data_IF_648165253340
#
_entry.id   IF_648165253340
#
_cell.length_a   1.000
_cell.length_b   1.000
_cell.length_c   1.000
_cell.angle_alpha   90.00
_cell.angle_beta   90.00
_cell.angle_gamma   90.00
#
_symmetry.space_group_name_H-M   'P 1'
#
loop_
_entity.id
_entity.type
_entity.pdbx_description
1 polymer ?
#
# COMPACT_ATOMS: atom_id res chain seq x y z
N UNK A 1 7.83 -22.07 3.72
CA UNK A 1 7.13 -20.67 3.40
C UNK A 1 8.86 -19.65 3.49
N UNK A 2 8.56 -18.95 2.24
CA UNK A 2 9.75 -17.80 2.06
C UNK A 2 9.28 -16.26 2.46
N UNK A 3 9.72 -15.75 3.39
CA UNK A 3 9.27 -14.49 4.12
C UNK A 3 10.16 -13.59 3.24
N UNK A 4 9.38 -12.38 2.74
CA UNK A 4 10.13 -11.73 1.89
C UNK A 4 10.06 -9.98 2.86
N UNK A 5 10.78 -9.83 3.48
CA UNK A 5 10.43 -8.28 4.53
C UNK A 5 10.71 -7.22 3.80
N UNK A 6 11.38 -7.02 2.94
CA UNK A 6 11.24 -5.97 2.14
C UNK A 6 11.93 -6.20 0.04
N UNK A 7 11.48 -5.56 -0.72
CA UNK A 7 11.72 -5.56 -1.68
C UNK A 7 12.99 -4.55 -2.59
N UNK A 8 14.36 -5.24 -1.98
CA UNK A 8 15.65 -4.30 -1.67
C UNK A 8 16.46 -5.15 -2.70
N UNK A 9 17.28 -4.08 -3.33
CA UNK A 9 18.85 -5.08 -4.36
C UNK A 9 19.02 -6.16 -4.11
N UNK A 10 18.77 -6.86 -5.04
CA UNK A 10 19.53 -7.98 -4.74
C UNK A 10 18.58 -9.35 -4.34
N UNK A 11 17.30 -8.73 -3.54
CA UNK A 11 15.78 -9.82 -3.37
C UNK A 11 15.70 -10.84 -3.86
N UNK A 12 15.77 -11.08 -5.46
CA UNK A 12 15.64 -11.87 -6.27
C UNK A 12 16.53 -13.10 -5.40
N UNK A 13 17.51 -12.85 -6.19
CA UNK A 13 18.31 -13.96 -5.70
C UNK A 13 18.71 -14.94 -4.71
N UNK A 14 18.60 -13.88 -3.21
CA UNK A 14 18.41 -14.21 -1.88
C UNK A 14 17.36 -15.12 -2.26
N UNK A 15 15.95 -14.55 -2.51
CA UNK A 15 14.49 -15.71 -2.62
C UNK A 15 15.17 -16.91 -3.71
N UNK A 16 15.66 -16.80 -4.14
CA UNK A 16 15.95 -17.95 -5.48
C UNK A 16 17.09 -19.09 -5.00
N UNK A 17 18.42 -18.39 -4.13
CA UNK A 17 19.19 -19.16 -2.92
C UNK A 17 18.07 -19.72 -2.02
N UNK A 18 17.24 -19.00 -1.43
CA UNK A 18 16.47 -19.56 -0.20
C UNK A 18 15.62 -21.40 -0.47
N UNK A 19 15.19 -20.63 -2.34
CA UNK A 19 13.95 -21.90 -2.40
C UNK A 19 15.22 -22.83 -2.72
N UNK A 20 16.06 -22.64 -3.26
CA UNK A 20 17.14 -23.84 -3.68
C UNK A 20 17.49 -24.63 -2.54
N UNK A 21 18.18 -24.17 -1.21
CA UNK A 21 18.23 -24.59 -0.17
C UNK A 21 17.17 -25.09 0.22
N UNK A 22 15.56 -24.99 0.15
CA UNK A 22 14.81 -26.01 0.82
C UNK A 22 14.05 -26.89 0.00
N UNK A 23 14.35 -26.40 -1.68
CA UNK A 23 14.13 -27.54 -2.40
C UNK A 23 15.08 -28.90 -2.53
N UNK A 24 16.34 -28.76 -2.12
CA UNK A 24 17.65 -29.86 -2.00
C UNK A 24 16.83 -30.50 -0.90
N UNK A 25 16.14 -31.69 -1.41
CA UNK A 25 15.72 -32.91 -0.58
C UNK A 25 14.41 -32.70 -0.21
N UNK A 26 13.02 -31.61 -0.81
CA UNK A 26 11.66 -31.97 -0.71
C UNK A 26 11.31 -32.00 -2.70
N UNK A 27 10.61 -33.25 -2.80
CA UNK A 27 9.94 -32.80 -4.08
C UNK A 27 8.56 -32.33 -3.59
N UNK A 28 8.33 -31.12 -4.60
CA UNK A 28 6.64 -30.68 -4.57
C UNK A 28 6.23 -30.20 -3.31
N UNK A 29 6.86 -29.32 -2.48
CA UNK A 29 5.93 -29.01 -0.83
C UNK A 29 5.79 -27.62 -1.57
N UNK A 30 4.09 -27.65 -1.34
CA UNK A 30 3.50 -25.86 -1.37
C UNK A 30 3.97 -24.70 -0.89
N UNK A 31 4.39 -23.76 -1.44
CA UNK A 31 4.94 -22.29 -1.64
C UNK A 31 3.94 -21.29 -0.57
N UNK A 32 4.31 -20.73 0.13
CA UNK A 32 3.43 -19.70 0.77
C UNK A 32 4.79 -18.51 0.76
N UNK A 33 4.40 -17.62 0.12
CA UNK A 33 5.22 -16.00 0.33
C UNK A 33 4.78 -15.35 1.54
N UNK A 34 5.26 -15.00 2.16
CA UNK A 34 4.89 -14.28 3.35
C UNK A 34 5.78 -12.83 3.13
N UNK A 35 4.78 -11.58 2.52
CA UNK A 35 5.15 -10.61 3.16
C UNK A 35 3.84 -9.54 3.54
N UNK A 36 3.67 -9.84 4.86
CA UNK A 36 3.17 -9.58 6.23
C UNK A 36 4.03 -8.40 6.83
N UNK A 37 3.82 -7.22 7.10
CA UNK A 37 4.25 -5.99 7.32
C UNK A 37 6.01 -5.80 6.66
N UNK A 38 5.23 -6.23 5.06
CA UNK A 38 6.86 -5.99 4.24
C UNK A 38 6.54 -4.45 3.72
N UNK A 39 7.28 -3.27 4.09
CA UNK A 39 6.57 -1.58 3.33
C UNK A 39 7.33 -1.60 1.79
N UNK A 40 7.30 -2.56 0.97
CA UNK A 40 7.40 -2.53 -0.19
C UNK A 40 9.21 -2.39 -0.59
N UNK A 41 9.42 -1.43 -1.43
CA UNK A 41 10.76 -1.59 -1.98
C UNK A 41 10.97 -1.36 -3.48
N UNK A 42 11.70 -1.44 -4.13
CA UNK A 42 11.97 -1.14 -5.57
C UNK A 42 11.12 -1.92 -6.69
N UNK A 43 10.26 -1.53 -7.49
CA UNK A 43 8.69 -2.55 -8.03
C UNK A 43 9.56 -3.59 -9.31
N UNK A 44 10.86 -2.90 -9.64
CA UNK A 44 11.75 -3.59 -10.56
C UNK A 44 12.14 -5.35 -9.65
N UNK A 45 12.26 -5.12 -8.32
CA UNK A 45 12.71 -5.39 -7.42
C UNK A 45 11.86 -7.08 -7.03
N UNK A 46 10.73 -5.95 -7.39
CA UNK A 46 9.45 -6.92 -6.73
C UNK A 46 9.21 -7.74 -7.84
N UNK A 47 8.65 -6.76 -9.01
CA UNK A 47 8.69 -7.78 -10.43
C UNK A 47 9.38 -8.70 -10.74
N UNK A 48 10.99 -8.29 -10.06
CA UNK A 48 11.82 -9.71 -11.10
C UNK A 48 12.31 -10.86 -9.81
N UNK A 49 11.43 -10.18 -8.63
CA UNK A 49 10.82 -11.91 -7.72
C UNK A 49 9.99 -12.39 -8.26
N UNK A 50 8.97 -12.02 -8.62
CA UNK A 50 8.10 -12.30 -9.14
C UNK A 50 8.10 -13.12 -9.90
N UNK A 51 9.21 -13.00 -11.25
CA UNK A 51 9.70 -13.81 -12.03
C UNK A 51 10.49 -14.98 -11.69
N UNK A 52 10.78 -15.18 -10.25
CA UNK A 52 10.78 -16.39 -10.55
C UNK A 52 9.91 -17.67 -10.25
N UNK A 53 8.34 -17.26 -10.04
CA UNK A 53 7.15 -17.99 -10.09
C UNK A 53 6.67 -17.64 -11.76
N UNK A 54 6.50 -17.12 -12.07
CA UNK A 54 6.32 -16.05 -13.09
C UNK A 54 6.42 -16.46 -14.68
N UNK A 55 5.90 -17.08 -16.14
CA UNK A 55 6.44 -16.45 -16.92
C UNK A 55 7.75 -15.37 -17.32
N UNK A 56 8.54 -15.75 -18.11
CA UNK A 56 9.01 -13.76 -18.55
C UNK A 56 8.02 -13.21 -19.17
N UNK A 57 8.27 -12.05 -18.69
CA UNK A 57 7.84 -10.50 -19.66
C UNK A 57 6.11 -10.55 -19.04
N UNK A 58 5.22 -11.72 -18.10
CA UNK A 58 4.37 -11.38 -17.59
C UNK A 58 4.35 -10.06 -17.15
N UNK A 59 3.34 -9.34 -17.51
CA UNK A 59 2.89 -7.80 -16.84
C UNK A 59 2.73 -7.93 -15.29
N UNK A 60 3.18 -7.09 -14.85
CA UNK A 60 3.35 -6.88 -13.16
C UNK A 60 2.83 -5.61 -12.77
N UNK A 61 3.10 -4.35 -13.28
CA UNK A 61 2.61 -3.42 -13.01
C UNK A 61 2.87 -2.18 -13.94
N UNK A 62 2.18 -0.80 -14.02
CA UNK A 62 2.67 0.02 -15.02
C UNK A 62 2.60 1.58 -14.02
N UNK A 63 4.26 2.30 -13.92
CA UNK A 63 3.56 3.89 -13.64
C UNK A 63 3.50 4.62 -14.50
N UNK A 64 2.04 5.39 -13.87
CA UNK A 64 1.84 6.35 -15.17
C UNK A 64 1.69 7.62 -14.16
N UNK A 65 2.54 8.56 -14.99
CA UNK A 65 2.41 9.98 -14.48
C UNK A 65 1.29 11.07 -14.41
N UNK A 66 1.52 11.93 -13.85
CA UNK A 66 0.36 13.06 -13.79
C UNK A 66 -0.30 13.46 -15.15
N UNK A 67 0.22 13.51 -16.22
CA UNK A 67 -0.38 13.36 -17.35
C UNK A 67 -0.86 12.40 -18.09
N UNK A 68 -0.89 11.29 -17.25
CA UNK A 68 -1.40 10.29 -17.88
C UNK A 68 -0.63 9.44 -18.71
N UNK A 69 0.70 10.05 -18.96
CA UNK A 69 1.99 9.14 -19.63
C UNK A 69 2.70 8.00 -18.94
N UNK A 70 2.82 7.39 -19.76
CA UNK A 70 3.58 5.65 -19.43
C UNK A 70 4.94 6.25 -18.71
N UNK A 71 5.24 5.98 -16.94
CA UNK A 71 6.32 6.48 -17.03
C UNK A 71 7.24 5.36 -16.68
N UNK A 72 6.53 4.16 -16.50
CA UNK A 72 7.33 3.20 -16.23
C UNK A 72 6.48 1.66 -17.04
N UNK A 73 7.02 0.56 -17.25
CA UNK A 73 6.51 -0.88 -17.22
C UNK A 73 7.41 -1.32 -16.69
N UNK A 74 6.80 -2.56 -15.71
CA UNK A 74 7.23 -3.61 -14.72
C UNK A 74 6.67 -5.18 -15.29
N UNK A 75 7.82 -6.05 -15.42
CA UNK A 75 7.36 -7.07 -15.93
C UNK A 75 8.30 -7.78 -15.23
N UNK A 76 7.66 -9.63 -15.81
CA UNK A 76 8.25 -10.24 -14.53
C UNK A 76 9.98 -10.71 -15.60
N UNK A 77 11.07 -10.77 -14.65
CA UNK A 77 11.51 -11.55 -15.24
C UNK A 77 11.96 -12.60 -15.59
N UNK A 78 13.38 -13.25 -16.81
CA UNK A 78 13.19 -14.82 -16.57
C UNK A 78 13.41 -16.01 -15.78
N UNK A 79 12.31 -16.34 -14.95
CA UNK A 79 12.77 -17.70 -14.25
C UNK A 79 14.30 -18.33 -14.57
N UNK A 80 14.99 -18.90 -13.63
CA UNK A 80 16.19 -19.38 -13.95
C UNK A 80 16.00 -20.96 -14.09
N UNK A 81 16.34 -21.34 -15.36
CA UNK A 81 16.48 -22.19 -15.62
C UNK A 81 16.51 -23.74 -14.65
N UNK A 82 17.25 -23.68 -13.60
CA UNK A 82 17.70 -24.88 -12.87
C UNK A 82 16.44 -24.63 -11.52
N UNK A 83 15.86 -23.66 -11.50
CA UNK A 83 14.87 -23.77 -10.41
C UNK A 83 13.39 -24.31 -10.51
N UNK A 84 13.05 -25.47 -9.79
CA UNK A 84 11.97 -26.26 -9.70
C UNK A 84 10.99 -25.12 -8.92
N UNK A 85 9.69 -24.02 -9.09
CA UNK A 85 9.09 -23.81 -8.65
C UNK A 85 7.77 -23.64 -9.26
N UNK A 86 6.09 -23.88 -8.56
CA UNK A 86 5.27 -24.31 -9.26
C UNK A 86 5.19 -22.55 -9.68
N UNK A 87 4.02 -23.18 -10.82
CA UNK A 87 3.37 -21.72 -11.40
C UNK A 87 2.77 -21.39 -10.72
N UNK A 88 2.83 -19.37 -10.51
CA UNK A 88 1.75 -18.92 -9.56
C UNK A 88 0.18 -19.04 -8.71
N UNK A 89 -0.21 -19.96 -9.77
CA UNK A 89 -1.49 -20.39 -9.65
C UNK A 89 -1.38 -21.32 -8.30
N UNK A 90 -0.68 -21.95 -7.85
CA UNK A 90 -0.22 -23.04 -7.05
C UNK A 90 0.44 -21.64 -5.36
N UNK A 91 0.63 -20.67 -5.69
CA UNK A 91 1.36 -19.80 -4.47
C UNK A 91 0.28 -19.43 -3.98
N UNK A 92 0.15 -19.28 -2.60
CA UNK A 92 -0.38 -18.64 -1.33
C UNK A 92 0.84 -17.28 -1.24
N UNK A 93 0.29 -16.29 -0.65
CA UNK A 93 0.73 -15.09 -0.37
C UNK A 93 -0.11 -14.37 0.97
N UNK A 94 0.89 -14.42 1.86
CA UNK A 94 0.46 -14.00 2.98
C UNK A 94 0.58 -12.19 2.79
N UNK A 95 -0.78 -11.34 3.62
CA UNK A 95 -0.58 -10.05 3.60
C UNK A 95 -0.32 -9.91 4.50
N UNK A 96 -0.68 -8.47 5.36
CA UNK A 96 -1.39 -7.79 6.47
C UNK A 96 -1.69 -6.59 6.41
N UNK A 97 -1.88 -5.48 7.38
CA UNK A 97 -2.99 -4.14 6.91
C UNK A 97 -1.17 -3.29 6.70
N UNK A 98 0.21 -4.13 7.03
CA UNK A 98 1.29 -3.37 7.00
C UNK A 98 1.99 -3.72 5.69
N UNK A 99 1.46 -4.40 4.86
CA UNK A 99 2.02 -5.14 3.56
C UNK A 99 1.84 -3.80 2.90
N UNK A 100 2.63 -3.05 2.19
CA UNK A 100 2.12 -1.55 1.37
C UNK A 100 3.56 -1.70 -0.29
N UNK A 101 2.87 -0.78 -0.99
CA UNK A 101 3.74 -0.48 -2.41
C UNK A 101 4.33 -1.75 -3.70
N UNK A 102 5.11 -1.79 -3.25
CA UNK A 102 6.12 -3.17 -4.56
C UNK A 102 5.60 -4.25 -4.06
N UNK A 103 5.24 -4.68 -2.11
CA UNK A 103 4.50 -5.66 -2.08
C UNK A 103 3.17 -6.26 -2.12
N UNK A 104 2.67 -4.98 -2.22
CA UNK A 104 0.93 -4.98 -2.54
C UNK A 104 0.90 -5.19 -4.32
N UNK A 105 1.89 -4.99 -4.99
CA UNK A 105 1.81 -5.15 -6.25
C UNK A 105 2.43 -6.48 -6.36
N UNK A 106 2.91 -7.48 -5.44
CA UNK A 106 3.61 -8.68 -5.88
C UNK A 106 2.56 -9.49 -5.19
N UNK A 107 1.38 -9.02 -4.79
CA UNK A 107 0.04 -10.14 -3.95
C UNK A 107 -0.76 -9.91 -4.95
N UNK A 108 -0.82 -8.83 -5.72
CA UNK A 108 -1.93 -8.68 -6.66
C UNK A 108 -1.70 -9.30 -8.09
N UNK A 109 0.02 -8.88 -8.28
CA UNK A 109 0.43 -9.88 -9.32
C UNK A 109 0.02 -11.76 -9.39
N UNK A 110 0.49 -11.90 -8.29
CA UNK A 110 0.40 -13.30 -8.18
C UNK A 110 -1.27 -13.56 -7.96
N UNK A 111 -2.09 -13.07 -7.40
CA UNK A 111 -3.77 -13.15 -7.24
C UNK A 111 -4.08 -13.43 -8.98
N UNK A 112 -3.56 -11.92 -9.86
CA UNK A 112 -3.89 -12.29 -11.39
C UNK A 112 -3.81 -13.06 -12.09
N UNK A 113 -2.98 -13.74 -11.41
CA UNK A 113 -1.96 -15.32 -12.45
C UNK A 113 -2.79 -16.41 -11.46
N UNK A 114 -4.22 -15.97 -10.67
CA UNK A 114 -5.22 -17.47 -10.36
C UNK A 114 -3.78 -18.20 -9.12
N UNK A 115 -3.16 -17.24 -7.94
CA UNK A 115 -2.61 -17.84 -6.95
C UNK A 115 -3.77 -17.32 -6.01
N UNK A 116 -3.25 -17.11 -4.32
CA UNK A 116 -4.50 -16.90 -3.00
C UNK A 116 -3.70 -16.10 -2.66
N UNK A 117 -4.63 -15.15 -2.37
CA UNK A 117 -4.38 -13.89 -1.27
C UNK A 117 -4.54 -14.18 0.43
N UNK A 118 -3.77 -14.40 1.42
CA UNK A 118 -4.22 -15.11 2.73
C UNK A 118 -4.35 -13.51 3.50
N UNK A 119 -4.94 -13.26 4.27
CA UNK A 119 -4.46 -12.52 5.20
C UNK A 119 -5.65 -11.07 5.86
N UNK A 120 -5.29 -9.95 5.50
CA UNK A 120 -5.76 -8.58 5.98
C UNK A 120 -5.92 -7.97 4.72
N UNK A 121 -6.89 -7.14 4.77
CA UNK A 121 -6.56 -5.77 2.96
C UNK A 121 -5.03 -5.02 3.34
N UNK A 122 -4.57 -5.18 2.38
CA UNK A 122 -3.32 -3.98 2.49
C UNK A 122 -3.73 -2.42 2.98
N UNK A 123 -2.43 -2.09 3.16
CA UNK A 123 -2.37 -0.82 2.96
C UNK A 123 -2.63 0.17 2.17
N UNK A 124 -2.75 0.08 0.77
CA UNK A 124 -3.30 0.79 -0.42
C UNK A 124 -2.67 1.88 -0.83
N UNK A 125 -1.14 1.59 -0.75
CA UNK A 125 -0.46 2.52 -1.17
C UNK A 125 -0.17 2.69 -3.40
N UNK A 126 -0.62 3.28 -4.09
CA UNK A 126 0.09 3.20 -5.17
C UNK A 126 1.03 4.29 -5.31
N UNK A 127 1.32 5.39 -4.79
CA UNK A 127 2.25 6.17 -5.17
C UNK A 127 3.63 5.91 -5.35
N UNK A 128 4.20 6.23 -6.69
CA UNK A 128 5.36 5.93 -7.20
C UNK A 128 6.45 7.48 -6.59
N UNK A 129 7.07 6.81 -6.20
CA UNK A 129 8.34 8.38 -5.61
C UNK A 129 9.41 8.46 -6.26
N UNK A 130 9.56 9.72 -6.58
CA UNK A 130 11.05 9.86 -7.55
C UNK A 130 12.03 10.42 -6.52
N UNK A 131 13.26 10.69 -7.45
CA UNK A 131 14.01 11.41 -6.36
C UNK A 131 14.23 12.52 -7.70
N UNK A 132 14.39 13.61 -7.45
CA UNK A 132 13.85 14.85 -8.75
C UNK A 132 15.39 15.53 -8.25
N UNK A 133 16.14 15.76 -8.74
CA UNK A 133 17.73 16.34 -8.82
C UNK A 133 17.13 17.81 -8.72
N UNK A 134 17.58 18.90 -8.04
CA UNK A 134 17.23 20.37 -7.97
C UNK A 134 18.45 21.09 -9.07
N UNK A 135 17.77 21.77 -9.78
CA UNK A 135 18.50 22.63 -11.03
C UNK A 135 19.10 23.77 -10.35
N UNK A 136 18.88 24.22 -9.41
CA UNK A 136 19.33 24.90 -8.67
C UNK A 136 21.17 24.37 -7.68
N UNK A 137 20.91 23.15 -7.42
CA UNK A 137 21.49 23.12 -5.86
C UNK A 137 21.64 20.94 -6.26
N UNK A 138 22.82 21.06 -7.01
CA UNK A 138 22.62 20.20 -7.96
C UNK A 138 23.03 18.27 -6.87
N UNK A 139 23.35 18.99 -5.66
CA UNK A 139 23.71 17.69 -4.95
C UNK A 139 22.32 17.46 -4.12
N UNK A 140 21.84 18.16 -4.46
CA UNK A 140 20.55 17.90 -3.64
C UNK A 140 19.19 17.34 -4.86
N UNK A 141 18.43 16.69 -3.95
CA UNK A 141 17.19 15.92 -4.29
C UNK A 141 15.66 16.46 -3.13
N UNK A 142 14.62 16.60 -4.44
CA UNK A 142 13.43 16.18 -3.41
C UNK A 142 12.65 14.94 -3.65
N UNK A 143 12.52 14.17 -2.55
CA UNK A 143 11.68 12.79 -3.06
C UNK A 143 10.54 12.99 -3.00
N UNK A 144 9.83 12.92 -3.99
CA UNK A 144 7.91 13.17 -4.60
C UNK A 144 7.44 12.26 -5.10
N UNK A 145 6.48 12.43 -5.08
CA UNK A 145 5.33 11.75 -5.37
C UNK A 145 5.31 12.20 -7.50
N UNK A 146 5.67 11.58 -8.11
CA UNK A 146 5.76 11.57 -9.33
C UNK A 146 4.76 10.74 -10.64
N UNK A 147 4.24 9.48 -9.99
CA UNK A 147 3.42 8.83 -10.61
C UNK A 147 2.19 7.97 -9.72
N UNK A 148 1.56 7.01 -10.59
CA UNK A 148 0.97 6.24 -9.68
C UNK A 148 1.11 4.76 -10.24
N UNK A 149 1.06 3.87 -9.99
CA UNK A 149 1.06 2.38 -10.17
C UNK A 149 -0.15 1.54 -10.36
N UNK A 150 -0.77 1.12 -11.51
CA UNK A 150 -1.51 0.60 -12.04
C UNK A 150 -1.07 -0.78 -12.33
N UNK A 151 -1.81 -2.01 -11.36
CA UNK A 151 -1.29 -3.52 -11.69
C UNK A 151 -1.78 -4.08 -13.10
N UNK A 152 -1.31 -5.13 -13.43
CA UNK A 152 -1.37 -5.70 -14.47
C UNK A 152 -3.11 -5.77 -15.02
N UNK A 153 -4.00 -5.21 -14.02
CA UNK A 153 -5.10 -5.47 -14.54
C UNK A 153 -5.90 -4.86 -14.77
N UNK A 154 -5.07 -3.69 -14.80
CA UNK A 154 -5.69 -1.80 -15.05
C UNK A 154 -6.02 -1.16 -13.91
N UNK A 155 -6.23 -2.09 -12.87
CA UNK A 155 -7.42 -1.50 -11.93
C UNK A 155 -6.75 -0.31 -11.10
N UNK A 156 -6.81 0.66 -10.70
CA UNK A 156 -6.26 1.70 -10.03
C UNK A 156 -7.27 1.75 -9.07
N UNK A 157 -6.33 1.23 -7.45
CA UNK A 157 -7.33 1.05 -6.57
C UNK A 157 -6.70 1.85 -5.40
N UNK A 158 -5.83 2.48 -5.74
CA UNK A 158 -5.41 3.49 -4.15
C UNK A 158 -6.22 3.82 -3.50
N UNK A 159 -5.61 4.27 -1.84
CA UNK A 159 -6.62 3.58 -0.77
C UNK A 159 -7.08 2.74 -0.48
N UNK A 160 -7.43 1.67 -1.52
CA UNK A 160 -8.47 0.47 -0.68
C UNK A 160 -7.28 -1.08 -0.95
N UNK A 161 -6.12 -0.40 -1.64
CA UNK A 161 -5.33 -2.10 -0.87
C UNK A 161 -6.04 -3.63 -1.63
N UNK A 162 -5.29 -4.35 -1.30
CA UNK A 162 -5.25 -5.30 -1.86
C UNK A 162 -5.98 -6.23 -1.04
N UNK A 163 -7.69 -6.83 -1.43
CA UNK A 163 -8.19 -7.37 -0.69
C UNK A 163 -8.16 -8.97 -0.94
N UNK A 164 -8.00 -9.69 0.46
CA UNK A 164 -7.50 -11.07 0.50
C UNK A 164 -8.22 -12.04 -0.26
N UNK A 165 -8.08 -12.89 -0.90
CA UNK A 165 -9.00 -13.91 -1.56
C UNK A 165 -9.76 -14.51 -0.07
N UNK A 166 -9.09 -14.82 1.11
CA UNK A 166 -8.79 -15.33 2.15
C UNK A 166 -8.60 -14.96 3.15
N UNK A 167 -9.82 -14.13 3.99
CA UNK A 167 -9.97 -13.68 4.83
C UNK A 167 -9.31 -13.85 6.90
N UNK A 168 -7.83 -13.54 6.94
CA UNK A 168 -7.20 -14.18 8.34
C UNK A 168 -6.64 -13.07 9.00
N UNK A 169 -6.94 -13.15 10.49
CA UNK A 169 -6.31 -12.43 11.46
C UNK A 169 -7.45 -11.78 12.37
N UNK A 170 -7.04 -10.11 13.21
CA UNK A 170 -8.30 -9.98 13.66
C UNK A 170 -8.53 -8.50 13.00
N UNK A 171 -9.87 -8.58 12.30
CA UNK A 171 -9.74 -7.21 11.21
C UNK A 171 -9.72 -5.99 11.87
N UNK A 172 -8.90 -4.82 11.42
CA UNK A 172 -8.56 -3.62 11.89
C UNK A 172 -9.67 -2.82 12.04
N UNK A 173 -9.90 -1.94 13.04
CA UNK A 173 -10.76 -0.91 13.59
C UNK A 173 -11.28 0.27 12.25
N UNK A 174 -12.24 0.26 11.87
CA UNK A 174 -12.57 1.46 11.23
C UNK A 174 -12.23 2.55 10.91
N UNK A 175 -11.50 3.29 12.66
CA UNK A 175 -10.53 3.85 12.43
C UNK A 175 -9.12 3.23 12.00
N UNK A 176 -8.53 2.62 12.46
CA UNK A 176 -7.39 2.33 12.23
C UNK A 176 -7.05 2.42 10.90
N UNK A 177 -8.48 1.93 9.70
CA UNK A 177 -8.62 2.03 8.40
C UNK A 177 -8.57 3.30 7.67
N UNK A 178 -9.47 4.12 8.71
CA UNK A 178 -9.97 5.47 8.35
C UNK A 178 -8.24 6.43 8.61
N UNK A 179 -7.93 6.47 9.59
CA UNK A 179 -6.48 7.00 9.54
C UNK A 179 -5.09 6.70 9.01
N UNK A 180 -4.96 5.14 9.27
CA UNK A 180 -3.61 4.63 8.43
C UNK A 180 -3.97 4.47 6.89
N UNK A 181 -4.68 4.31 6.40
CA UNK A 181 -5.03 3.62 4.95
C UNK A 181 -5.61 5.07 4.13
N UNK A 182 -6.38 5.58 4.75
CA UNK A 182 -7.44 6.52 4.02
C UNK A 182 -7.38 7.78 4.16
N UNK A 183 -5.87 7.81 4.78
CA UNK A 183 -5.01 9.58 4.62
C UNK A 183 -5.82 10.67 5.45
N UNK A 184 -6.99 9.75 5.74
CA UNK A 184 -7.54 10.82 7.06
C UNK A 184 -7.46 11.42 7.96
N UNK A 185 -5.95 10.84 8.63
CA UNK A 185 -4.96 11.57 9.37
C UNK A 185 -4.47 12.49 8.85
N UNK A 186 -4.16 12.76 7.73
CA UNK A 186 -3.77 14.15 7.21
C UNK A 186 -4.92 15.34 7.24
N UNK A 187 -5.85 15.10 6.76
CA UNK A 187 -6.88 15.93 7.27
C UNK A 187 -7.20 16.19 8.65
N UNK A 188 -7.20 15.29 9.49
CA UNK A 188 -7.36 15.02 11.13
C UNK A 188 -6.20 16.09 11.60
N UNK A 189 -4.66 15.67 11.60
CA UNK A 189 -3.59 17.02 11.68
C UNK A 189 -4.30 18.20 11.35
N UNK A 190 -4.52 18.31 9.80
CA UNK A 190 -4.91 19.82 9.20
C UNK A 190 -5.96 20.36 10.17
N UNK A 191 -7.11 19.51 10.55
CA UNK A 191 -7.81 19.96 11.75
C UNK A 191 -7.76 20.45 12.91
N UNK A 192 -6.98 19.35 13.50
CA UNK A 192 -6.21 19.68 14.40
C UNK A 192 -5.50 20.87 14.84
N UNK A 193 -4.74 21.40 13.80
CA UNK A 193 -3.65 22.40 14.04
C UNK A 193 -4.97 23.87 13.48
N UNK A 194 -5.47 23.77 12.75
CA UNK A 194 -6.77 25.34 12.47
C UNK A 194 -7.22 25.07 13.93
N UNK A 195 -7.66 24.17 15.17
CA UNK A 195 -8.20 24.00 16.06
C UNK A 195 -7.21 25.19 17.26
N UNK A 196 -6.35 24.63 17.22
CA UNK A 196 -4.91 24.69 18.18
C UNK A 196 -3.79 25.85 17.86
N UNK A 197 -4.40 26.91 17.31
CA UNK A 197 -3.38 27.79 16.54
C UNK A 197 -1.90 28.02 17.75
N UNK A 198 -1.14 27.61 17.06
CA UNK A 198 0.59 28.04 18.31
C UNK A 198 0.65 27.17 18.98
N UNK A 199 -0.24 26.18 19.07
CA UNK A 199 -0.17 25.32 20.06
C UNK A 199 1.45 24.91 20.05
N UNK A 200 2.05 24.63 21.42
CA UNK A 200 3.45 23.93 21.64
C UNK A 200 3.55 22.69 21.32
N UNK A 201 4.77 22.14 20.56
CA UNK A 201 4.33 20.33 20.25
C UNK A 201 4.98 19.69 21.39
N UNK A 202 5.05 20.35 22.64
CA UNK A 202 5.66 19.66 24.03
C UNK A 202 3.81 19.54 24.42
N UNK A 203 2.94 20.24 23.99
CA UNK A 203 1.43 19.64 24.76
C UNK A 203 0.74 18.95 23.73
N UNK A 204 0.98 18.68 22.32
CA UNK A 204 0.15 17.74 21.98
C UNK A 204 -0.28 16.58 22.47
N UNK A 205 0.60 16.04 22.69
CA UNK A 205 0.29 15.04 23.68
C UNK A 205 -0.73 14.74 24.46
N UNK A 206 -0.43 15.77 25.56
CA UNK A 206 -1.37 15.99 26.14
C UNK A 206 -3.00 16.37 25.90
N UNK A 207 -2.96 17.39 25.01
CA UNK A 207 -4.45 17.91 24.15
C UNK A 207 -4.95 17.13 23.79
N UNK A 208 -4.24 15.76 22.83
CA UNK A 208 -4.20 14.35 22.33
C UNK A 208 -5.01 13.60 23.12
N UNK A 209 -4.55 13.28 24.04
CA UNK A 209 -4.84 12.52 24.95
C UNK A 209 -5.51 13.17 26.22
N UNK A 210 -6.01 13.83 26.04
CA UNK A 210 -7.13 14.48 26.81
C UNK A 210 -8.53 14.26 26.17
N UNK A 211 -8.50 15.35 25.13
CA UNK A 211 -9.53 15.59 24.36
C UNK A 211 -9.37 15.18 22.79
N UNK A 212 -8.46 14.22 22.48
CA UNK A 212 -8.60 13.58 20.92
C UNK A 212 -9.46 13.03 20.90
N UNK A 213 -10.02 12.35 21.56
CA UNK A 213 -11.42 11.24 21.13
C UNK A 213 -12.61 12.09 20.69
N UNK A 214 -12.80 13.44 21.15
CA UNK A 214 -13.86 14.70 21.04
C UNK A 214 -13.62 15.31 19.50
N UNK A 215 -12.29 15.73 19.71
CA UNK A 215 -11.92 16.40 18.46
C UNK A 215 -11.87 15.25 17.13
N UNK A 216 -11.46 13.93 17.37
CA UNK A 216 -12.03 13.02 16.02
C UNK A 216 -12.73 12.96 15.43
N UNK A 217 -13.79 12.57 16.95
CA UNK A 217 -16.10 13.29 16.49
C UNK A 217 -15.82 13.94 15.71
N UNK A 218 -15.71 15.22 15.84
CA UNK A 218 -15.66 16.53 15.76
C UNK A 218 -15.61 16.13 13.91
N UNK A 219 -14.42 16.12 13.91
CA UNK A 219 -14.01 15.88 12.53
C UNK A 219 -14.27 15.36 11.16
N UNK A 220 -14.59 14.05 11.79
CA UNK A 220 -15.01 12.62 10.95
C UNK A 220 -16.26 12.84 11.13
N UNK A 221 -17.37 14.05 11.57
CA UNK A 221 -18.72 14.30 10.93
C UNK A 221 -18.65 15.66 9.97
N UNK A 222 -17.53 16.09 10.26
CA UNK A 222 -17.36 16.94 9.63
C UNK A 222 -16.73 16.67 7.61
N UNK A 223 -15.73 15.62 7.71
CA UNK A 223 -14.98 15.09 7.26
C UNK A 223 -15.67 14.25 5.92
N UNK A 224 -15.35 14.46 4.67
CA UNK A 224 -16.34 13.96 3.74
C UNK A 224 -15.34 12.43 2.94
N UNK A 225 -14.40 12.10 3.63
CA UNK A 225 -13.13 11.64 2.30
C UNK A 225 -11.87 11.93 1.57
N UNK A 226 -11.88 13.36 2.03
CA UNK A 226 -10.76 14.26 1.34
C UNK A 226 -9.49 13.50 1.42
N UNK A 227 -8.54 12.62 0.47
CA UNK A 227 -7.66 12.37 -0.06
C UNK A 227 -7.76 12.96 -1.20
N UNK A 228 -6.80 14.66 -1.35
CA UNK A 228 -7.16 15.00 -2.64
C UNK A 228 -7.96 14.49 -3.47
N UNK A 229 -9.22 15.58 -3.26
CA UNK A 229 -9.81 16.27 -4.18
C UNK A 229 -8.80 16.86 -5.77
N UNK A 230 -8.05 16.16 -6.17
CA UNK A 230 -8.08 16.04 -7.34
C UNK A 230 -8.30 17.40 -8.41
N UNK A 231 -9.85 16.79 -8.34
CA UNK A 231 -11.02 17.34 -9.26
C UNK A 231 -10.75 19.06 -9.47
N UNK A 232 -9.84 19.60 -8.13
CA UNK A 232 -10.08 21.01 -7.81
C UNK A 232 -8.45 21.77 -8.69
N UNK A 233 -8.12 20.34 -9.62
CA UNK A 233 -6.31 21.11 -10.17
C UNK A 233 -6.98 21.17 -11.81
N UNK A 234 -6.99 22.49 -12.46
CA UNK A 234 -7.24 22.64 -13.63
C UNK A 234 -6.91 22.04 -15.03
N UNK A 235 -5.44 21.21 -14.16
CA UNK A 235 -4.78 20.85 -15.17
C UNK A 235 -4.54 19.21 -14.73
N UNK A 236 -5.13 18.55 -13.90
CA UNK A 236 -4.76 17.18 -13.50
C UNK A 236 -6.25 16.55 -14.62
N UNK A 237 -5.81 15.74 -15.52
CA UNK A 237 -6.65 14.39 -16.00
C UNK A 237 -7.40 13.96 -14.81
N UNK A 238 -8.84 13.88 -15.07
CA UNK A 238 -9.67 13.33 -14.35
C UNK A 238 -9.82 11.59 -13.86
N UNK A 239 -8.65 11.33 -12.51
CA UNK A 239 -8.10 9.85 -12.04
C UNK A 239 -8.47 8.90 -13.25
N UNK A 240 -6.98 8.10 -13.58
CA UNK A 240 -7.19 6.76 -14.15
C UNK A 240 -7.94 5.80 -12.77
N UNK A 241 -8.83 5.92 -11.97
CA UNK A 241 -9.60 5.22 -10.95
C UNK A 241 -11.37 5.53 -11.86
N UNK A 242 -11.81 4.57 -12.31
CA UNK A 242 -13.08 4.78 -12.88
C UNK A 242 -13.93 4.83 -11.96
N UNK A 243 -15.17 5.53 -12.63
CA UNK A 243 -16.45 6.01 -11.45
C UNK A 243 -16.79 5.19 -10.74
N UNK A 244 -16.56 3.77 -11.11
CA UNK A 244 -17.31 2.72 -10.25
C UNK A 244 -16.44 2.31 -9.17
N UNK A 245 -14.90 2.78 -9.20
CA UNK A 245 -13.77 2.13 -8.10
C UNK A 245 -14.12 3.62 -7.12
N UNK A 246 -14.18 4.77 -7.56
CA UNK A 246 -14.48 6.32 -6.72
C UNK A 246 -16.03 5.75 -6.37
N UNK A 247 -16.84 5.92 -6.76
CA UNK A 247 -18.34 5.36 -5.87
C UNK A 247 -17.87 4.02 -5.01
N UNK A 248 -17.52 3.19 -5.16
CA UNK A 248 -17.04 1.67 -3.89
C UNK A 248 -16.23 2.52 -2.88
N UNK A 249 -14.89 3.50 -3.27
CA UNK A 249 -14.26 3.96 -2.23
C UNK A 249 -14.96 5.14 -1.40
N UNK A 250 -16.00 5.56 -1.86
CA UNK A 250 -16.55 7.04 -1.27
C UNK A 250 -17.85 6.44 -0.75
N UNK A 251 -18.24 4.77 -0.58
CA UNK A 251 -19.29 4.28 -0.04
C UNK A 251 -18.78 3.87 1.21
N UNK A 252 -17.65 3.08 1.14
CA UNK A 252 -16.54 2.77 2.07
C UNK A 252 -16.32 3.45 2.86
N UNK A 253 -15.80 4.78 2.59
CA UNK A 253 -15.58 5.58 3.42
C UNK A 253 -16.72 6.03 4.56
N UNK A 254 -17.75 5.95 3.89
CA UNK A 254 -19.08 6.66 4.67
C UNK A 254 -19.36 5.42 5.53
N UNK A 255 -19.00 4.19 5.23
CA UNK A 255 -19.22 3.16 6.37
C UNK A 255 -18.49 3.67 7.00
N UNK A 256 -17.07 3.62 6.97
CA UNK A 256 -16.00 3.43 7.86
C UNK A 256 -16.18 4.33 8.75
N UNK A 257 -16.44 6.16 8.34
CA UNK A 257 -16.95 6.98 9.01
C UNK A 257 -18.01 6.57 10.01
N UNK A 258 -19.31 6.13 9.86
CA UNK A 258 -20.60 5.74 10.97
C UNK A 258 -19.73 4.31 11.82
N UNK A 259 -19.12 3.47 11.71
CA UNK A 259 -18.95 2.98 12.88
C UNK A 259 -17.51 3.68 13.28
N UNK A 260 -16.38 4.41 12.87
CA UNK A 260 -15.66 5.31 13.83
C UNK A 260 -16.29 6.35 14.61
N UNK A 261 -17.50 6.98 14.34
CA UNK A 261 -18.28 7.78 15.39
C UNK A 261 -18.81 6.94 16.21
N UNK A 262 -19.04 5.82 16.06
CA UNK A 262 -19.77 4.96 17.52
C UNK A 262 -18.56 5.43 18.24
N UNK A 263 -17.26 5.50 18.14
CA UNK A 263 -16.09 4.59 19.31
C UNK A 263 -15.85 6.11 20.45
N UNK A 264 -15.75 5.89 21.45
CA UNK A 264 -15.58 6.46 22.66
C UNK A 264 -13.96 6.83 22.83
N UNK A 265 -12.87 5.71 22.10
CA UNK A 265 -11.65 5.79 22.22
C UNK A 265 -11.03 5.77 21.07
N UNK A 266 -9.64 6.18 20.63
CA UNK A 266 -8.37 6.19 19.46
C UNK A 266 -7.62 4.51 20.10
N UNK A 267 -7.53 3.60 18.87
CA UNK A 267 -7.04 2.94 19.15
C UNK A 267 -5.51 3.32 19.51
N UNK A 268 -4.83 2.39 19.47
CA UNK A 268 -3.63 2.42 20.22
C UNK A 268 -2.85 2.97 19.21
N UNK A 269 -2.57 1.90 17.57
CA UNK A 269 -1.81 2.68 16.67
C UNK A 269 -2.47 4.02 15.99
N UNK A 270 -3.62 4.35 15.90
CA UNK A 270 -4.08 5.70 15.68
C UNK A 270 -3.32 6.78 16.39
N UNK A 271 -2.98 6.35 17.45
CA UNK A 271 -2.56 7.56 18.43
C UNK A 271 -0.98 7.35 18.20
N UNK A 272 -0.24 6.12 18.12
CA UNK A 272 1.30 6.22 17.46
C UNK A 272 0.78 6.80 16.33
N UNK A 273 0.31 6.29 15.37
CA UNK A 273 0.53 7.04 13.92
C UNK A 273 0.36 8.53 14.02
N UNK A 274 -0.61 9.73 15.16
CA UNK A 274 -0.30 10.86 15.58
C UNK A 274 0.65 11.64 16.27
N UNK A 275 0.92 10.99 16.83
CA UNK A 275 2.59 11.14 17.84
C UNK A 275 3.73 11.16 16.83
N UNK A 276 3.93 9.93 15.71
CA UNK A 276 5.24 9.58 15.11
C UNK A 276 5.63 10.88 14.21
N UNK A 277 4.53 11.92 13.67
CA UNK A 277 4.53 13.19 12.94
C UNK A 277 4.44 14.84 13.48
#
# INVERSE_FOLDING_TARGET
>A
VLRVASFTDGVRDESARAIRAVAAGRKSAPYVIDVRSNPGGFADEAAATFGLFAPAATPFATAVGPNGAVAAKYVASAPPTELAVPAPTALAVLVDEDTRSAAELFAAAVRAQGGTVVGQTTFGKRSAQSLVPLRAAPNYAVRMTTARTVDATGADVDGMGVAPDLAAGTPSSALDELLLRRGAFFDFATYFDRLNPGLDDAKVETVLSRDGAKLWRSFVKSWNGGIDDDDALPDYPSSVQTAAARAAQKQLTRELVADATSRRTLPPRAVEAVLAR
#
